data_IF_975231289986
#
_entry.id   IF_975231289986
#
_cell.length_a   1.000
_cell.length_b   1.000
_cell.length_c   1.000
_cell.angle_alpha   90.00
_cell.angle_beta   90.00
_cell.angle_gamma   90.00
#
_symmetry.space_group_name_H-M   'P 1'
#
loop_
_entity.id
_entity.type
_entity.pdbx_description
1 polymer ?
#
# COMPACT_ATOMS: atom_id res chain seq x y z
N UNK A 1 43.79 -36.80 9.62
CA UNK A 1 42.37 -36.89 8.93
C UNK A 1 41.65 -35.88 9.91
N UNK A 2 41.16 -34.62 9.32
CA UNK A 2 40.51 -33.57 9.97
C UNK A 2 39.18 -33.66 9.49
N UNK A 3 38.37 -34.10 11.13
CA UNK A 3 37.09 -34.32 11.09
C UNK A 3 36.47 -33.07 11.15
N UNK A 4 35.74 -33.21 9.78
CA UNK A 4 34.84 -31.58 9.59
C UNK A 4 33.66 -31.51 10.93
N UNK A 5 33.67 -30.66 11.17
CA UNK A 5 32.55 -30.64 12.08
C UNK A 5 31.27 -30.67 11.35
N UNK A 6 30.09 -31.80 11.94
CA UNK A 6 29.02 -32.19 11.52
C UNK A 6 28.48 -30.42 11.81
N UNK A 7 27.91 -30.37 10.56
CA UNK A 7 27.63 -28.70 10.81
C UNK A 7 26.00 -29.25 11.05
N UNK A 8 25.21 -28.91 12.21
CA UNK A 8 23.84 -28.53 12.99
C UNK A 8 22.68 -28.56 11.64
N UNK A 9 22.21 -29.49 11.74
CA UNK A 9 21.02 -29.04 10.49
C UNK A 9 20.15 -27.64 10.71
N UNK A 10 20.41 -26.85 9.64
CA UNK A 10 19.68 -25.95 9.60
C UNK A 10 18.39 -25.56 9.63
N UNK A 11 17.77 -25.17 11.03
CA UNK A 11 16.78 -24.57 11.72
C UNK A 11 15.86 -23.74 11.89
N UNK A 12 14.71 -23.34 11.31
CA UNK A 12 14.27 -22.33 11.51
C UNK A 12 13.69 -21.98 13.30
N UNK A 13 13.82 -20.75 13.82
CA UNK A 13 14.28 -20.65 15.39
C UNK A 13 12.78 -19.57 15.24
N UNK A 14 12.25 -18.43 14.78
CA UNK A 14 11.21 -17.87 14.53
C UNK A 14 10.93 -16.73 13.27
N UNK A 15 9.51 -17.13 12.84
CA UNK A 15 8.82 -17.02 13.57
C UNK A 15 8.89 -18.84 13.18
N UNK A 16 8.11 -19.74 14.52
CA UNK A 16 7.94 -21.25 13.90
C UNK A 16 6.83 -21.20 12.99
N UNK A 17 6.86 -22.69 12.47
CA UNK A 17 5.64 -23.05 11.53
C UNK A 17 4.41 -22.74 12.18
N UNK A 18 3.45 -21.96 11.04
CA UNK A 18 1.99 -21.75 11.41
C UNK A 18 1.85 -20.62 12.42
N UNK A 19 3.07 -20.14 12.77
CA UNK A 19 2.52 -18.40 13.88
C UNK A 19 1.77 -17.54 13.03
N UNK A 20 1.45 -17.05 13.96
CA UNK A 20 0.14 -15.73 13.23
C UNK A 20 1.23 -14.57 13.98
N UNK A 21 1.23 -13.56 12.98
CA UNK A 21 1.91 -12.33 13.20
C UNK A 21 1.39 -11.17 13.10
N UNK A 22 2.00 -9.80 13.47
CA UNK A 22 1.28 -8.53 12.95
C UNK A 22 2.55 -8.38 11.93
N UNK A 23 1.34 -7.51 10.56
CA UNK A 23 1.74 -7.16 10.10
C UNK A 23 2.21 -5.37 9.85
N UNK A 24 1.78 -4.94 11.11
CA UNK A 24 2.05 -3.54 11.55
C UNK A 24 3.40 -3.30 11.86
N UNK A 25 4.44 -4.21 11.93
CA UNK A 25 5.57 -3.46 12.47
C UNK A 25 6.31 -4.84 11.28
N UNK A 26 7.92 -4.20 11.47
CA UNK A 26 8.55 -5.45 10.89
C UNK A 26 8.93 -6.14 12.02
N UNK A 27 9.18 -7.79 11.08
CA UNK A 27 8.98 -9.17 11.15
C UNK A 27 10.45 -9.66 11.38
N UNK A 28 11.23 -10.01 12.45
CA UNK A 28 12.38 -11.04 12.86
C UNK A 28 12.20 -12.38 12.19
N UNK A 29 13.27 -12.63 11.10
CA UNK A 29 13.10 -14.20 10.89
C UNK A 29 14.55 -14.52 11.65
N UNK A 30 14.68 -15.91 11.29
CA UNK A 30 16.22 -16.17 12.63
C UNK A 30 15.41 -17.50 12.54
N UNK A 31 16.83 -18.34 11.93
CA UNK A 31 17.36 -19.82 12.01
C UNK A 31 18.58 -20.28 12.70
N UNK A 32 18.76 -21.08 13.10
CA UNK A 32 20.05 -21.52 13.74
C UNK A 32 21.07 -21.72 12.66
N UNK A 33 22.37 -21.17 13.21
CA UNK A 33 23.65 -21.35 12.09
C UNK A 33 24.97 -20.56 12.30
N UNK A 34 25.92 -20.49 11.81
CA UNK A 34 27.41 -20.09 12.10
C UNK A 34 26.83 -18.64 11.59
N UNK A 35 27.90 -17.54 11.99
CA UNK A 35 27.79 -16.48 11.51
C UNK A 35 29.74 -15.98 10.91
N UNK A 36 30.14 -17.64 10.77
CA UNK A 36 31.71 -17.06 10.58
C UNK A 36 31.82 -17.44 8.77
N UNK A 37 32.21 -16.88 8.01
CA UNK A 37 32.01 -17.00 6.77
C UNK A 37 31.34 -17.89 5.74
N UNK A 38 29.97 -17.62 6.33
CA UNK A 38 28.91 -18.04 5.40
C UNK A 38 28.10 -17.09 4.74
N UNK A 39 27.56 -17.39 3.27
CA UNK A 39 26.11 -16.73 3.00
C UNK A 39 24.95 -17.80 2.96
N UNK A 40 24.03 -16.70 3.73
CA UNK A 40 23.02 -17.86 3.54
C UNK A 40 21.96 -17.29 2.20
N UNK A 41 21.40 -18.02 1.60
CA UNK A 41 20.00 -17.82 1.10
C UNK A 41 18.74 -17.63 1.39
N UNK A 42 17.30 -16.54 1.53
CA UNK A 42 16.30 -16.20 2.62
C UNK A 42 16.12 -16.17 1.15
N UNK A 43 14.83 -17.08 1.41
CA UNK A 43 13.92 -17.05 0.00
C UNK A 43 12.12 -16.51 1.15
N UNK A 44 11.96 -15.79 0.62
CA UNK A 44 10.61 -15.30 1.10
C UNK A 44 9.02 -15.10 0.40
N UNK A 45 8.28 -15.62 0.44
CA UNK A 45 6.91 -15.46 -0.98
C UNK A 45 5.57 -15.41 -0.25
N UNK A 46 5.03 -15.01 -0.39
CA UNK A 46 3.04 -14.31 -0.29
C UNK A 46 2.94 -15.71 -1.34
N UNK A 47 1.90 -16.38 -0.17
CA UNK A 47 1.11 -17.81 -1.14
C UNK A 47 0.48 -17.04 -2.51
N UNK A 48 1.39 -18.03 -3.53
CA UNK A 48 1.05 -17.60 -5.41
C UNK A 48 1.52 -16.45 -5.52
N UNK A 49 2.44 -15.80 -5.11
CA UNK A 49 3.51 -14.44 -5.32
C UNK A 49 4.74 -15.96 -5.84
N UNK A 50 5.84 -14.68 -6.57
CA UNK A 50 7.05 -15.03 -6.40
C UNK A 50 8.10 -15.07 -5.35
N UNK A 51 9.02 -15.78 -5.32
CA UNK A 51 10.14 -15.62 -3.79
C UNK A 51 10.79 -14.16 -4.22
N UNK A 52 10.68 -13.52 -3.24
CA UNK A 52 12.10 -12.00 -3.09
C UNK A 52 13.10 -13.33 -2.32
N UNK A 53 14.12 -13.43 -3.53
CA UNK A 53 15.73 -14.08 -2.50
C UNK A 53 16.65 -12.95 -2.07
N UNK A 54 17.34 -13.28 -0.87
CA UNK A 54 18.05 -12.14 -0.47
C UNK A 54 19.04 -13.12 0.04
N UNK A 55 20.40 -13.11 -0.26
CA UNK A 55 21.97 -13.15 -0.09
C UNK A 55 22.04 -12.69 1.28
N UNK A 56 22.53 -13.00 2.20
CA UNK A 56 22.99 -12.72 3.82
C UNK A 56 24.13 -13.45 4.37
N UNK A 57 25.07 -12.55 4.50
CA UNK A 57 26.36 -12.84 5.01
C UNK A 57 26.62 -12.41 6.26
N UNK A 58 26.91 -13.83 6.88
CA UNK A 58 27.58 -14.04 8.54
C UNK A 58 26.62 -13.50 9.08
N UNK A 59 25.67 -13.80 8.81
CA UNK A 59 23.80 -13.44 10.32
C UNK A 59 22.87 -14.57 9.92
N UNK A 60 22.33 -14.76 10.94
CA UNK A 60 21.78 -15.97 11.55
C UNK A 60 19.96 -15.25 11.46
N UNK A 61 19.79 -14.17 11.08
CA UNK A 61 18.46 -12.86 11.53
C UNK A 61 18.49 -12.07 10.11
N UNK A 62 17.25 -12.11 9.74
CA UNK A 62 16.85 -11.17 8.37
C UNK A 62 15.30 -10.60 9.22
N UNK A 63 15.17 -8.54 9.24
CA UNK A 63 14.12 -8.27 9.31
C UNK A 63 13.23 -8.11 7.91
N UNK A 64 12.11 -8.22 8.02
CA UNK A 64 11.30 -8.06 7.05
C UNK A 64 10.01 -7.32 7.20
N UNK A 65 9.80 -5.83 6.44
CA UNK A 65 8.85 -5.06 6.68
C UNK A 65 7.55 -5.26 5.42
N UNK A 66 6.62 -4.51 5.97
CA UNK A 66 5.54 -3.70 4.89
C UNK A 66 4.28 -5.30 4.46
N UNK A 67 4.53 -5.96 4.81
CA UNK A 67 3.94 -7.37 4.62
C UNK A 67 2.03 -7.07 4.66
N UNK A 68 1.96 -7.97 3.49
CA UNK A 68 0.36 -7.79 3.00
C UNK A 68 -0.38 -8.61 4.66
N UNK A 69 -1.51 -7.88 5.16
CA UNK A 69 -2.18 -8.30 6.16
C UNK A 69 -3.23 -9.56 5.52
N UNK A 70 -3.61 -10.20 6.36
CA UNK A 70 -4.16 -11.69 6.56
C UNK A 70 -3.89 -12.28 5.17
N UNK A 71 -2.69 -12.57 5.22
CA UNK A 71 -1.82 -13.38 4.04
C UNK A 71 -0.81 -14.11 4.70
N UNK A 72 -0.95 -15.48 4.22
CA UNK A 72 -0.02 -16.76 4.10
C UNK A 72 1.69 -16.17 3.35
N UNK A 73 2.74 -16.37 4.10
CA UNK A 73 3.74 -16.30 3.40
C UNK A 73 4.84 -17.51 4.23
N UNK A 74 5.25 -18.30 2.78
CA UNK A 74 5.96 -19.31 3.13
C UNK A 74 7.26 -18.51 2.87
N UNK A 75 8.81 -19.40 3.73
CA UNK A 75 10.13 -18.42 3.46
C UNK A 75 10.72 -20.05 4.25
N UNK A 76 11.68 -19.77 3.30
CA UNK A 76 12.88 -20.66 3.70
C UNK A 76 14.80 -20.02 3.89
N UNK A 77 15.31 -21.00 4.01
CA UNK A 77 17.07 -20.71 4.13
C UNK A 77 17.76 -21.86 4.00
N UNK A 78 18.67 -21.47 3.19
CA UNK A 78 19.52 -22.56 3.12
C UNK A 78 20.95 -22.02 3.20
N UNK A 79 22.17 -22.83 3.10
CA UNK A 79 23.56 -22.06 2.42
C UNK A 79 23.57 -21.61 1.16
N UNK A 80 24.55 -20.93 0.72
CA UNK A 80 24.68 -20.90 -0.85
C UNK A 80 25.60 -21.96 -1.05
N UNK A 81 25.89 -22.79 -1.93
CA UNK A 81 25.96 -24.12 -2.70
C UNK A 81 25.40 -25.41 -1.70
N UNK A 82 24.65 -25.20 -0.74
CA UNK A 82 23.56 -26.23 -0.46
C UNK A 82 22.59 -26.43 -0.93
N UNK A 83 21.90 -27.74 -1.04
CA UNK A 83 20.93 -28.07 -1.71
C UNK A 83 19.47 -28.42 -0.41
N UNK A 84 20.17 -28.42 1.14
CA UNK A 84 19.45 -28.57 2.31
C UNK A 84 19.27 -26.79 2.91
N UNK A 85 17.67 -27.26 3.10
CA UNK A 85 17.56 -25.92 3.91
C UNK A 85 16.03 -26.15 4.56
N UNK A 86 16.16 -24.96 5.78
CA UNK A 86 15.05 -25.33 6.29
C UNK A 86 13.45 -24.13 6.24
N UNK A 87 12.38 -24.62 6.19
CA UNK A 87 11.60 -23.96 5.93
C UNK A 87 10.57 -24.09 6.67
N UNK A 88 9.48 -22.62 6.85
CA UNK A 88 8.41 -22.80 7.43
C UNK A 88 7.38 -21.65 6.78
N UNK A 89 5.70 -21.67 7.82
CA UNK A 89 5.37 -20.51 6.70
C UNK A 89 4.68 -19.88 8.10
N UNK A 90 3.99 -18.82 8.06
CA UNK A 90 3.39 -17.54 8.89
C UNK A 90 2.57 -17.18 8.35
N UNK A 91 0.91 -16.59 8.48
CA UNK A 91 0.49 -15.51 8.73
C UNK A 91 0.15 -14.62 9.30
N UNK A 92 -0.45 -13.05 8.44
CA UNK A 92 -0.49 -11.86 9.00
C UNK A 92 -1.76 -11.77 9.73
N UNK A 93 -1.82 -11.33 10.99
CA UNK A 93 -3.18 -10.60 11.12
C UNK A 93 -3.99 -9.74 10.42
N UNK A 94 -5.35 -10.00 10.34
CA UNK A 94 -6.10 -8.72 9.49
C UNK A 94 -6.15 -7.50 10.56
N UNK A 95 -5.18 -6.73 10.41
CA UNK A 95 -4.90 -5.66 10.98
C UNK A 95 -5.12 -4.15 10.05
N UNK A 96 -5.97 -3.44 10.17
CA UNK A 96 -6.12 -2.67 9.00
C UNK A 96 -6.47 -1.30 10.02
N UNK A 97 -6.14 -0.15 9.43
CA UNK A 97 -5.62 0.08 7.90
C UNK A 97 -4.36 -0.53 7.57
N UNK A 98 -3.56 -1.11 6.84
CA UNK A 98 -2.65 -1.50 6.71
C UNK A 98 -1.26 -0.43 6.53
N UNK A 99 -0.54 -0.23 7.46
CA UNK A 99 0.48 0.95 8.02
C UNK A 99 1.80 0.34 7.33
N UNK A 100 2.13 0.87 6.30
CA UNK A 100 3.87 0.60 5.51
C UNK A 100 4.51 1.63 6.25
N UNK A 101 6.01 1.21 6.01
CA UNK A 101 7.21 1.74 6.80
C UNK A 101 8.66 1.94 5.23
N UNK A 102 8.78 3.53 5.41
CA UNK A 102 9.91 3.57 4.31
C UNK A 102 10.47 4.57 5.37
N UNK A 103 11.57 4.96 5.20
CA UNK A 103 11.95 6.05 6.11
C UNK A 103 12.22 7.31 5.29
N UNK A 104 11.50 8.11 6.50
CA UNK A 104 11.40 10.13 6.36
C UNK A 104 10.07 9.81 5.45
N UNK A 105 9.37 8.73 5.24
CA UNK A 105 7.67 8.70 4.59
C UNK A 105 6.87 8.62 5.88
N UNK A 106 6.39 9.78 6.58
CA UNK A 106 5.32 10.27 7.17
C UNK A 106 3.66 9.67 6.95
N UNK A 107 2.77 9.08 7.33
CA UNK A 107 1.55 8.60 7.39
C UNK A 107 1.51 7.24 6.42
N UNK A 108 2.47 6.50 6.15
CA UNK A 108 2.26 5.90 4.97
C UNK A 108 1.66 4.85 5.23
N UNK A 109 0.45 4.56 4.08
CA UNK A 109 -0.50 3.36 4.26
C UNK A 109 -1.15 2.89 3.48
N UNK A 110 -1.22 1.68 2.82
CA UNK A 110 -2.00 1.09 2.06
C UNK A 110 -3.63 0.98 2.17
N UNK A 111 -4.40 1.61 0.93
CA UNK A 111 -5.55 1.47 0.67
C UNK A 111 -6.54 0.21 0.53
N UNK A 112 -5.68 -0.56 0.28
CA UNK A 112 -6.21 -2.04 0.22
C UNK A 112 -6.18 -3.33 1.30
N UNK A 113 -6.65 -4.33 1.13
CA UNK A 113 -6.89 -5.17 2.28
C UNK A 113 -8.47 -5.03 3.05
N UNK A 114 -9.34 -4.13 2.83
CA UNK A 114 -10.41 -3.74 2.89
C UNK A 114 -11.38 -4.56 2.32
N UNK A 115 -12.81 -5.16 2.88
CA UNK A 115 -13.13 -5.80 2.55
C UNK A 115 -14.49 -5.41 1.80
N UNK A 116 -15.30 -5.52 0.99
CA UNK A 116 -16.48 -4.62 0.22
C UNK A 116 -17.59 -5.21 0.35
N UNK A 117 -18.56 -4.48 0.33
CA UNK A 117 -20.06 -5.02 0.07
C UNK A 117 -20.65 -6.45 -0.36
N UNK A 118 -19.82 -6.43 -1.51
CA UNK A 118 -20.25 -7.40 -2.37
C UNK A 118 -18.92 -9.15 -1.67
N UNK A 119 -18.43 -8.91 -0.91
CA UNK A 119 -17.41 -10.01 -0.25
C UNK A 119 -16.10 -9.80 -0.84
N UNK A 120 -15.80 -9.30 -2.14
CA UNK A 120 -14.12 -9.09 -2.55
C UNK A 120 -13.75 -8.26 -1.57
N UNK A 121 -12.05 -8.76 -1.72
CA UNK A 121 -11.05 -7.96 -0.84
C UNK A 121 -10.43 -6.73 -2.00
N UNK A 122 -10.69 -5.59 -1.45
CA UNK A 122 -9.72 -4.28 -2.19
C UNK A 122 -7.80 -5.47 -1.97
N UNK A 123 -7.43 -4.87 -3.73
CA UNK A 123 -6.16 -5.54 -3.77
C UNK A 123 -4.98 -4.45 -2.79
N UNK A 124 -4.13 -5.17 -2.31
CA UNK A 124 -3.24 -4.33 -1.53
C UNK A 124 -2.18 -4.00 -2.48
N UNK A 125 -1.15 -2.98 -1.84
CA UNK A 125 0.09 -2.61 -2.84
C UNK A 125 -0.23 -2.01 -4.28
N UNK A 126 -1.50 -1.55 -4.89
CA UNK A 126 -1.87 -1.16 -5.38
C UNK A 126 -2.24 0.28 -5.64
N UNK A 127 -2.85 0.78 -4.12
CA UNK A 127 -3.21 2.67 -3.96
C UNK A 127 -2.39 2.30 -2.91
N UNK A 128 -1.84 3.75 -2.58
CA UNK A 128 -0.83 3.77 -1.32
C UNK A 128 -1.03 5.15 -0.92
N UNK A 129 -1.00 5.94 0.05
CA UNK A 129 -1.01 7.43 0.69
C UNK A 129 0.19 7.56 1.32
N UNK A 130 0.49 8.82 1.57
CA UNK A 130 1.59 9.53 2.45
C UNK A 130 1.42 11.39 2.60
N UNK A 131 2.26 11.64 4.00
CA UNK A 131 2.59 12.84 3.77
C UNK A 131 3.43 13.19 2.66
N UNK A 132 3.34 14.48 2.36
CA UNK A 132 4.20 14.74 1.47
C UNK A 132 6.19 14.39 1.62
N UNK A 133 6.45 13.89 0.35
CA UNK A 133 7.65 13.45 0.24
C UNK A 133 8.92 14.11 0.40
N UNK A 134 8.34 15.44 -0.81
CA UNK A 134 10.09 16.11 -0.83
C UNK A 134 11.23 16.46 -0.01
N UNK A 135 10.25 16.81 1.24
CA UNK A 135 11.25 17.67 2.03
C UNK A 135 11.67 16.54 3.31
N UNK A 136 11.53 14.99 3.46
CA UNK A 136 11.77 14.08 4.19
C UNK A 136 11.95 12.96 3.99
N UNK A 137 11.99 12.35 3.03
CA UNK A 137 12.06 11.10 2.37
C UNK A 137 13.25 10.81 2.53
N UNK A 138 14.43 10.11 2.90
CA UNK A 138 15.73 9.21 2.80
C UNK A 138 15.71 9.21 1.77
N UNK A 139 17.61 9.20 1.31
CA UNK A 139 17.65 8.14 -0.47
C UNK A 139 17.12 6.53 0.43
N UNK A 140 17.28 6.04 0.99
CA UNK A 140 16.80 4.62 2.03
C UNK A 140 15.33 4.82 1.94
N UNK A 141 14.71 5.85 2.24
CA UNK A 141 13.15 5.22 1.99
C UNK A 141 12.73 5.85 0.54
N UNK A 142 13.43 6.12 -0.37
CA UNK A 142 13.47 6.09 -1.88
C UNK A 142 13.70 4.86 -2.16
N UNK A 143 14.60 4.37 -2.27
CA UNK A 143 14.84 3.21 -2.45
C UNK A 143 14.20 1.60 -1.83
N UNK A 144 13.36 2.26 -0.65
CA UNK A 144 12.01 0.89 -0.24
C UNK A 144 11.02 1.27 -1.25
N UNK A 145 10.46 2.84 -1.26
CA UNK A 145 9.22 2.94 -2.20
C UNK A 145 9.84 2.79 -3.92
N UNK A 146 10.93 2.44 -4.42
CA UNK A 146 11.51 1.98 -5.57
C UNK A 146 11.20 0.66 -5.45
N UNK A 147 11.57 0.31 -4.83
CA UNK A 147 11.86 -1.48 -4.96
C UNK A 147 10.98 -2.59 -4.32
N UNK A 148 10.79 -2.06 -3.37
CA UNK A 148 9.51 -3.02 -2.20
C UNK A 148 8.34 -2.82 -2.77
N UNK A 149 7.87 -1.39 -3.27
CA UNK A 149 6.94 -1.03 -3.71
C UNK A 149 6.37 -0.98 -4.95
N UNK A 150 7.52 -0.76 -5.93
CA UNK A 150 7.66 -0.54 -7.32
C UNK A 150 6.36 0.66 -7.81
N UNK A 151 6.91 1.94 -7.20
CA UNK A 151 6.02 3.10 -7.29
C UNK A 151 6.08 3.13 -8.74
N UNK A 152 4.89 3.09 -9.71
CA UNK A 152 4.93 3.68 -10.79
C UNK A 152 4.08 5.50 -11.21
N UNK A 153 3.51 5.54 -10.14
CA UNK A 153 3.24 7.37 -10.35
C UNK A 153 3.42 7.39 -8.90
N UNK A 154 3.60 8.85 -8.81
CA UNK A 154 3.99 9.97 -7.57
C UNK A 154 2.78 10.44 -7.78
N UNK A 155 1.67 11.07 -7.20
CA UNK A 155 0.27 11.77 -7.36
C UNK A 155 0.33 13.00 -6.52
N UNK A 156 0.77 13.79 -6.68
CA UNK A 156 0.82 14.82 -5.77
C UNK A 156 -0.41 16.06 -5.64
N UNK A 157 -1.19 15.84 -4.47
CA UNK A 157 -2.39 16.45 -4.35
C UNK A 157 -2.54 17.78 -3.95
N UNK A 158 -1.35 18.42 -3.62
CA UNK A 158 -0.60 19.70 -2.64
C UNK A 158 -1.89 20.83 -3.54
N UNK A 159 -1.88 22.19 -3.17
CA UNK A 159 -2.05 23.13 -3.70
C UNK A 159 -0.92 23.30 -4.53
N UNK A 160 -0.82 24.52 -6.01
CA UNK A 160 0.13 24.24 -6.82
C UNK A 160 1.30 25.10 -6.14
N UNK A 161 0.72 26.29 -5.27
CA UNK A 161 1.81 26.79 -4.82
C UNK A 161 2.77 26.57 -4.09
N UNK A 162 2.73 25.13 -2.83
CA UNK A 162 3.49 24.14 -2.20
C UNK A 162 4.10 23.49 -3.55
N UNK A 163 3.91 23.27 -4.66
CA UNK A 163 4.64 22.62 -5.45
C UNK A 163 5.39 23.27 -6.48
N UNK A 164 5.43 24.50 -6.30
CA UNK A 164 5.82 25.48 -7.60
C UNK A 164 7.54 25.20 -8.41
N UNK A 165 7.92 24.74 -7.66
CA UNK A 165 9.52 24.37 -7.68
C UNK A 165 9.88 22.65 -8.45
N UNK A 166 9.06 21.87 -8.30
CA UNK A 166 8.74 20.26 -8.13
C UNK A 166 9.01 20.04 -9.97
N UNK A 167 9.49 19.49 -10.43
CA UNK A 167 9.70 19.50 -11.93
C UNK A 167 9.55 17.77 -12.52
N UNK A 168 9.58 16.82 -11.00
CA UNK A 168 9.84 15.43 -11.34
C UNK A 168 9.81 14.84 -10.18
N UNK A 169 9.00 13.94 -9.98
CA UNK A 169 9.41 12.73 -8.51
C UNK A 169 10.74 12.79 -7.84
N UNK A 170 10.38 12.86 -6.67
CA UNK A 170 11.68 12.79 -5.91
C UNK A 170 12.24 11.40 -6.10
N UNK A 171 11.24 10.33 -6.52
CA UNK A 171 11.63 9.26 -6.91
C UNK A 171 12.02 8.72 -8.14
N UNK A 172 12.51 9.57 -8.94
CA UNK A 172 13.44 9.11 -9.63
C UNK A 172 12.51 10.01 -11.23
N UNK A 173 13.47 10.18 -12.32
CA UNK A 173 12.53 10.38 -13.51
C UNK A 173 11.64 9.07 -14.52
N UNK A 174 12.13 8.05 -13.85
CA UNK A 174 11.23 6.89 -14.32
C UNK A 174 9.84 6.47 -13.68
N UNK A 175 9.73 7.28 -12.40
CA UNK A 175 8.11 7.59 -11.64
C UNK A 175 7.85 8.65 -12.15
N UNK A 176 6.22 8.37 -12.97
CA UNK A 176 5.25 9.45 -13.69
C UNK A 176 4.95 10.41 -12.48
N UNK A 177 5.16 10.90 -12.83
CA UNK A 177 5.01 12.57 -11.26
C UNK A 177 3.74 13.25 -12.16
N UNK A 178 2.49 13.27 -11.31
CA UNK A 178 1.38 14.16 -11.74
C UNK A 178 0.93 14.96 -10.33
N UNK A 179 1.02 16.77 -10.56
CA UNK A 179 0.62 17.37 -10.06
C UNK A 179 -1.05 18.04 -9.97
N UNK A 180 -1.63 17.29 -9.36
CA UNK A 180 -3.14 17.61 -9.59
C UNK A 180 -4.01 17.69 -8.21
N UNK A 181 -3.85 19.07 -7.84
CA UNK A 181 -4.41 20.20 -7.19
C UNK A 181 -5.68 19.36 -6.84
N UNK A 182 -5.99 18.88 -5.08
CA UNK A 182 -6.84 18.12 -5.37
C UNK A 182 -7.74 19.03 -3.91
N UNK A 183 -9.10 19.40 -4.51
CA UNK A 183 -9.93 20.15 -3.35
C UNK A 183 -10.27 19.15 -2.52
N UNK A 184 -10.39 19.76 -0.96
CA UNK A 184 -11.46 18.94 0.13
C UNK A 184 -12.29 19.63 0.88
N UNK A 185 -13.68 18.99 1.32
CA UNK A 185 -14.21 19.57 2.17
C UNK A 185 -15.55 20.64 1.23
N UNK A 186 -15.49 21.71 2.23
CA UNK A 186 -16.37 22.91 1.79
C UNK A 186 -16.22 23.41 0.15
N UNK A 187 -15.15 22.87 -0.07
CA UNK A 187 -14.57 23.75 -1.41
C UNK A 187 -14.42 22.55 -2.52
N UNK A 188 -15.02 20.99 -2.14
CA UNK A 188 -15.48 20.15 -3.21
C UNK A 188 -17.18 20.67 -4.02
N UNK A 189 -17.63 22.04 -3.07
CA UNK A 189 -18.63 22.28 -4.16
C UNK A 189 -18.56 23.83 -5.00
N UNK A 190 -16.99 24.38 -4.92
CA UNK A 190 -16.56 24.76 -6.33
C UNK A 190 -16.67 23.35 -7.52
N UNK A 191 -18.04 23.97 -7.98
CA UNK A 191 -19.04 22.83 -8.71
C UNK A 191 -17.70 22.46 -10.18
N UNK A 192 -17.07 23.46 -10.72
CA UNK A 192 -16.18 23.02 -11.74
C UNK A 192 -14.99 22.62 -11.66
N UNK A 193 -13.96 23.21 -10.33
CA UNK A 193 -12.40 22.58 -10.00
C UNK A 193 -12.18 21.31 -9.15
N UNK A 194 -13.36 20.67 -8.37
CA UNK A 194 -12.95 19.87 -7.68
C UNK A 194 -13.90 18.52 -8.38
N UNK A 195 -14.77 19.05 -9.56
CA UNK A 195 -15.00 17.73 -10.39
C UNK A 195 -14.03 17.24 -11.41
N UNK A 196 -13.49 18.86 -12.16
CA UNK A 196 -12.49 17.92 -13.21
C UNK A 196 -11.26 17.66 -12.72
N UNK A 197 -10.60 17.96 -11.14
CA UNK A 197 -9.75 17.22 -10.88
C UNK A 197 -9.98 15.96 -10.36
N UNK A 198 -11.03 15.53 -9.22
CA UNK A 198 -11.38 13.84 -9.09
C UNK A 198 -11.23 13.41 -10.87
N UNK A 199 -12.00 13.80 -12.18
CA UNK A 199 -11.80 13.55 -13.60
C UNK A 199 -10.92 12.89 -13.60
N UNK A 200 -9.79 14.25 -13.77
CA UNK A 200 -8.05 13.61 -13.99
C UNK A 200 -7.83 12.54 -13.03
N UNK A 201 -8.10 12.71 -12.08
CA UNK A 201 -7.35 11.48 -11.25
C UNK A 201 -7.63 10.52 -11.14
N UNK A 202 -9.23 10.32 -11.32
CA UNK A 202 -9.99 8.83 -11.62
C UNK A 202 -9.47 8.63 -13.04
N UNK A 203 -9.53 9.28 -14.27
CA UNK A 203 -8.71 8.39 -15.71
C UNK A 203 -7.14 8.21 -15.63
N UNK A 204 -6.51 8.78 -14.18
CA UNK A 204 -5.20 8.31 -14.44
C UNK A 204 -5.41 6.57 -13.52
N UNK A 205 -6.27 6.66 -12.59
CA UNK A 205 -6.94 5.21 -12.11
C UNK A 205 -7.51 3.92 -12.68
N UNK A 206 -7.69 4.12 -14.05
CA UNK A 206 -8.37 3.30 -14.90
C UNK A 206 -7.03 2.95 -15.73
N UNK A 207 -5.96 3.21 -15.56
CA UNK A 207 -4.96 2.77 -16.67
C UNK A 207 -3.75 1.83 -15.69
N UNK A 208 -4.16 0.57 -16.24
CA UNK A 208 -3.24 -0.52 -15.13
C UNK A 208 -1.94 -0.34 -15.27
N UNK A 209 -1.32 0.71 -16.74
CA UNK A 209 0.50 0.83 -16.61
C UNK A 209 0.37 2.05 -15.07
N UNK A 210 -0.57 2.36 -14.58
CA UNK A 210 -0.36 4.04 -13.25
C UNK A 210 0.42 2.89 -11.93
N UNK A 211 -0.40 2.18 -11.61
CA UNK A 211 -0.17 0.72 -10.51
C UNK A 211 1.72 0.83 -10.78
N UNK A 212 1.90 0.84 -9.46
CA UNK A 212 1.39 0.87 -8.01
C UNK A 212 1.45 2.71 -8.12
N UNK A 213 0.62 3.22 -7.44
CA UNK A 213 0.03 4.78 -7.56
C UNK A 213 0.46 5.15 -5.97
N UNK A 214 1.61 5.98 -5.66
CA UNK A 214 1.35 6.39 -4.40
C UNK A 214 0.64 8.39 -4.59
N UNK A 215 -0.64 8.36 -3.90
CA UNK A 215 -0.56 9.53 -3.78
C UNK A 215 -0.45 10.35 -2.27
N UNK A 216 0.30 11.73 -2.66
CA UNK A 216 0.79 12.55 -1.38
C UNK A 216 0.35 13.55 -1.02
N UNK A 217 -0.09 14.15 0.23
CA UNK A 217 -0.69 15.57 0.37
C UNK A 217 0.17 16.01 1.57
N UNK A 218 -0.30 17.45 1.95
CA UNK A 218 0.14 17.89 3.04
C UNK A 218 -0.07 17.02 4.98
N UNK A 219 0.27 17.79 5.90
CA UNK A 219 0.41 17.00 7.20
C UNK A 219 -0.84 17.14 7.77
N UNK A 220 -1.63 17.68 6.93
CA UNK A 220 -3.50 18.22 7.10
C UNK A 220 -4.26 17.16 6.72
N UNK A 221 -4.03 15.93 5.85
CA UNK A 221 -4.23 14.74 5.21
C UNK A 221 -5.54 15.00 4.64
N UNK A 222 -6.25 15.83 4.61
CA UNK A 222 -8.03 16.19 4.44
C UNK A 222 -7.79 15.84 3.05
N UNK A 223 -7.13 15.77 1.76
CA UNK A 223 -7.22 15.86 0.58
C UNK A 223 -7.36 14.30 0.18
N UNK A 224 -5.85 13.95 0.84
CA UNK A 224 -5.97 12.68 1.17
C UNK A 224 -6.64 11.78 1.13
N UNK A 225 -7.28 12.02 2.45
CA UNK A 225 -8.53 11.07 3.39
C UNK A 225 -9.80 11.26 2.62
N UNK A 226 -9.97 12.56 2.11
CA UNK A 226 -11.10 12.96 0.59
C UNK A 226 -11.38 11.74 -0.30
N UNK A 227 -9.67 11.55 -0.92
CA UNK A 227 -9.99 10.87 -2.20
C UNK A 227 -9.88 9.68 -1.81
N UNK A 228 -9.18 8.72 -0.81
CA UNK A 228 -9.43 7.33 -0.18
C UNK A 228 -10.55 6.86 0.33
N UNK A 229 -11.51 7.99 0.94
CA UNK A 229 -12.46 7.92 0.95
C UNK A 229 -13.63 7.63 -0.51
N UNK A 230 -13.72 8.35 -1.15
CA UNK A 230 -14.61 8.95 -2.65
C UNK A 230 -13.79 7.21 -3.09
N UNK A 231 -12.42 6.90 -3.26
CA UNK A 231 -12.11 5.77 -4.04
C UNK A 231 -12.78 4.40 -3.40
N UNK A 232 -12.66 4.41 -2.29
CA UNK A 232 -12.45 2.76 -1.23
C UNK A 232 -14.23 2.54 -1.06
N UNK A 233 -14.73 3.91 -1.13
CA UNK A 233 -16.85 3.85 -1.09
C UNK A 233 -17.31 3.79 -2.94
N UNK A 234 -16.45 4.01 -3.68
CA UNK A 234 -16.86 3.43 -4.91
C UNK A 234 -16.49 1.92 -5.11
N UNK A 235 -15.61 1.48 -4.54
CA UNK A 235 -15.57 -0.01 -3.79
C UNK A 235 -16.16 -0.42 -3.63
N UNK A 236 -17.43 -0.25 -2.79
CA UNK A 236 -17.68 -0.58 -2.04
C UNK A 236 -17.73 -0.99 -0.36
N UNK A 237 -16.60 -0.70 0.47
CA UNK A 237 -15.81 -0.94 1.72
C UNK A 237 -16.88 0.04 2.71
N UNK A 238 -17.36 -0.43 3.80
CA UNK A 238 -18.01 0.26 4.90
C UNK A 238 -17.76 1.47 5.40
N UNK A 239 -18.99 2.16 5.50
CA UNK A 239 -18.80 3.54 6.11
C UNK A 239 -17.76 3.12 7.37
N UNK A 240 -17.97 2.52 8.39
CA UNK A 240 -17.16 2.13 9.57
C UNK A 240 -15.28 2.00 9.22
N UNK A 241 -15.23 1.24 8.28
CA UNK A 241 -14.17 0.89 7.73
C UNK A 241 -13.33 2.09 6.70
N UNK A 242 -14.14 3.02 6.30
CA UNK A 242 -14.04 3.99 6.00
C UNK A 242 -13.48 5.13 6.97
N UNK A 243 -13.99 5.44 8.04
CA UNK A 243 -13.92 6.09 9.10
C UNK A 243 -12.50 5.37 10.00
N UNK A 244 -12.55 4.35 9.89
CA UNK A 244 -11.09 3.35 10.31
C UNK A 244 -9.87 4.22 9.56
N UNK A 245 -10.02 4.46 8.22
CA UNK A 245 -8.82 4.91 7.45
C UNK A 245 -8.43 5.98 7.66
N UNK A 246 -9.64 6.73 8.13
CA UNK A 246 -9.59 8.42 8.02
C UNK A 246 -8.14 9.23 9.16
N UNK A 247 -7.85 10.49 8.79
CA UNK A 247 -6.56 10.16 9.69
C UNK A 247 -7.13 11.97 10.31
N UNK A 248 -7.84 12.85 9.48
CA UNK A 248 -8.23 14.27 9.92
C UNK A 248 -9.58 14.05 10.80
N UNK A 249 -9.78 15.09 10.76
CA UNK A 249 -10.90 15.09 12.36
C UNK A 249 -12.28 14.75 11.90
N UNK A 250 -13.01 14.09 12.80
CA UNK A 250 -14.40 13.42 12.79
C UNK A 250 -15.11 14.50 12.26
N UNK A 251 -14.96 15.70 12.40
CA UNK A 251 -15.84 16.78 11.97
C UNK A 251 -15.79 16.81 10.14
N UNK A 252 -14.47 16.46 9.92
CA UNK A 252 -14.13 16.93 8.20
C UNK A 252 -15.15 15.64 7.57
N UNK A 253 -14.79 14.06 8.28
CA UNK A 253 -15.75 13.24 7.77
C UNK A 253 -17.15 13.19 7.80
N UNK A 254 -17.63 13.93 8.76
CA UNK A 254 -18.92 13.61 9.04
C UNK A 254 -19.28 14.80 7.61
N UNK A 255 -18.61 16.41 7.81
CA UNK A 255 -19.22 16.98 6.68
C UNK A 255 -18.98 16.38 5.09
N UNK A 256 -18.32 15.33 4.90
CA UNK A 256 -17.99 15.11 3.69
C UNK A 256 -19.09 13.77 3.48
N UNK A 257 -19.96 12.88 4.03
CA UNK A 257 -20.98 12.23 4.16
C UNK A 257 -22.22 12.84 4.06
N UNK A 258 -22.23 14.71 5.23
CA UNK A 258 -23.46 15.16 4.60
C UNK A 258 -23.18 15.92 3.39
N UNK A 259 -22.15 16.29 2.76
CA UNK A 259 -22.07 16.84 1.75
C UNK A 259 -22.91 15.54 0.75
N UNK A 260 -22.22 14.36 0.68
CA UNK A 260 -22.28 13.22 -0.38
C UNK A 260 -24.23 12.97 -0.39
N UNK A 261 -24.77 13.51 0.70
CA UNK A 261 -26.19 13.05 0.71
C UNK A 261 -27.12 13.68 -0.10
N UNK A 262 -26.29 14.62 -0.92
CA UNK A 262 -26.96 15.80 -1.66
C UNK A 262 -26.72 15.02 -3.10
N UNK A 263 -26.35 14.03 -3.38
CA UNK A 263 -26.71 13.34 -4.81
C UNK A 263 -27.52 12.14 -4.31
N UNK A 264 -28.05 11.73 -5.45
CA UNK A 264 -28.69 10.68 -5.48
C UNK A 264 -28.19 9.26 -5.52
N UNK A 265 -28.80 8.59 -4.72
CA UNK A 265 -28.68 7.01 -4.04
C UNK A 265 -29.49 6.66 -2.71
N UNK A 266 -29.23 5.50 -2.05
CA UNK A 266 -29.75 4.92 -1.29
C UNK A 266 -28.57 4.39 -0.30
N UNK A 267 -27.30 4.18 -0.88
CA UNK A 267 -26.07 3.81 -0.27
C UNK A 267 -25.05 4.87 -0.89
N UNK A 268 -24.08 4.99 0.41
CA UNK A 268 -22.87 5.85 0.05
C UNK A 268 -22.13 5.53 -1.27
N UNK A 269 -22.21 4.00 -1.63
CA UNK A 269 -21.50 3.39 -2.82
C UNK A 269 -22.48 4.61 -4.07
N UNK A 270 -23.63 4.33 -3.71
CA UNK A 270 -24.85 4.78 -5.01
C UNK A 270 -24.38 6.47 -5.11
N UNK A 271 -24.03 7.00 -3.85
CA UNK A 271 -24.23 8.72 -3.89
C UNK A 271 -22.66 8.77 -4.72
N UNK A 272 -21.74 8.48 -4.06
CA UNK A 272 -20.39 8.48 -4.96
C UNK A 272 -20.55 8.27 -6.58
N UNK A 273 -21.00 7.22 -6.67
CA UNK A 273 -20.95 7.01 -8.12
C UNK A 273 -21.77 7.83 -8.73
N UNK A 274 -23.01 8.59 -8.40
CA UNK A 274 -23.49 9.39 -8.29
C UNK A 274 -22.65 11.11 -8.84
N UNK A 275 -22.10 11.10 -7.81
CA UNK A 275 -20.91 12.28 -7.96
C UNK A 275 -20.17 11.98 -9.09
N UNK A 276 -19.35 10.85 -8.71
CA UNK A 276 -18.27 10.47 -10.21
C UNK A 276 -18.99 10.73 -11.43
N UNK A 277 -20.33 9.84 -11.95
CA UNK A 277 -21.06 10.61 -12.94
C UNK A 277 -21.10 12.49 -12.94
N UNK A 278 -21.68 12.74 -12.18
CA UNK A 278 -21.66 14.36 -11.82
C UNK A 278 -20.22 15.18 -12.68
N UNK A 279 -19.30 14.32 -12.81
CA UNK A 279 -17.81 14.98 -12.94
C UNK A 279 -17.50 14.49 -14.80
N UNK A 280 -18.36 13.36 -15.04
CA UNK A 280 -17.76 13.01 -15.99
C UNK A 280 -17.35 11.89 -16.03
N UNK A 281 -17.25 10.96 -15.19
CA UNK A 281 -16.88 9.33 -15.32
C UNK A 281 -18.02 8.80 -15.22
N UNK A 282 -17.88 7.81 -16.60
CA UNK A 282 -18.66 6.80 -17.03
C UNK A 282 -18.86 5.63 -15.87
N UNK A 283 -19.59 5.27 -16.19
CA UNK A 283 -19.90 3.71 -15.81
C UNK A 283 -19.08 2.55 -16.03
N UNK A 284 -18.54 1.96 -16.92
CA UNK A 284 -17.79 1.96 -17.40
C UNK A 284 -16.41 1.96 -16.98
N UNK A 285 -15.91 3.25 -16.98
CA UNK A 285 -14.41 3.78 -16.31
C UNK A 285 -14.50 3.34 -15.29
N UNK A 286 -15.46 3.52 -14.29
CA UNK A 286 -16.16 2.65 -12.83
C UNK A 286 -15.48 1.59 -12.39
N UNK A 287 -16.31 1.07 -13.46
CA UNK A 287 -16.24 -0.51 -13.84
C UNK A 287 -14.80 -1.03 -14.08
N UNK A 288 -13.84 -0.39 -14.88
CA UNK A 288 -12.80 -0.69 -15.38
C UNK A 288 -11.45 -0.63 -13.93
N UNK A 289 -11.73 0.97 -12.98
CA UNK A 289 -11.60 0.73 -11.82
C UNK A 289 -11.35 -0.10 -10.83
N UNK A 290 -13.01 -0.74 -10.34
CA UNK A 290 -13.57 -1.57 -10.14
C UNK A 290 -12.77 -3.22 -10.07
N UNK A 291 -12.54 -3.34 -11.31
CA UNK A 291 -11.48 -4.57 -12.04
C UNK A 291 -10.07 -4.46 -11.57
N UNK A 292 -9.70 -3.30 -12.07
CA UNK A 292 -8.23 -2.99 -11.04
C UNK A 292 -7.79 -3.00 -10.33
N UNK A 293 -8.77 -2.88 -8.99
CA UNK A 293 -8.73 -2.77 -7.90
C UNK A 293 -9.32 -3.48 -6.43
N UNK A 294 -10.28 -4.79 -7.66
CA UNK A 294 -10.37 -5.64 -6.65
C UNK A 294 -10.38 -6.98 -6.88
N UNK A 295 -9.94 -8.04 -6.26
CA UNK A 295 -9.78 -9.79 -6.18
C UNK A 295 -10.70 -10.58 -6.55
N UNK A 296 -10.44 -11.00 -7.54
CA UNK A 296 -11.53 -12.01 -8.17
C UNK A 296 -12.53 -12.74 -6.68
N UNK A 297 -13.65 -12.86 -7.40
CA UNK A 297 -14.25 -13.34 -6.18
C UNK A 297 -14.15 -15.00 -6.28
N UNK A 298 -13.32 -15.36 -4.77
CA UNK A 298 -12.61 -16.93 -4.78
C UNK A 298 -14.29 -17.97 -4.61
#
# INVERSE_FOLDING_TARGET
MSVLPLLAALAIVSPKDGTVVSAQKPLRLVWDGSTNNVVYLLAIAREGADPQVFSLSNRVDAWIANLEVASRFDWSVRLAGSIDSAAAHFVTENELPRRLFAEGVADFRDLGGWRTDDGRLVRQGRLLRSAALRERVTAAGISTLRTDFAICTDLDLRPARDVLRARQSVLGEDVQWKSIPFESGRRMDDAVRGREQFAKVFGLLTAEKSYPVLFQDADDFVRSDTLAFLLNGLLGVSEEDLLRNWSSSQSSFDGLKAWLREFPGTTLKSRIAAYAQGCGIDASEIETFRSLMLEEKK
#
